data_IF_044681555948
#
_entry.id   IF_044681555948
#
_cell.length_a   1.000
_cell.length_b   1.000
_cell.length_c   1.000
_cell.angle_alpha   90.00
_cell.angle_beta   90.00
_cell.angle_gamma   90.00
#
_symmetry.space_group_name_H-M   'P 1'
#
loop_
_entity.id
_entity.type
_entity.pdbx_description
1 polymer ?
#
# COMPACT_ATOMS: atom_id res chain seq x y z
N UNK A 1 -5.88 -12.27 2.61
CA UNK A 1 -5.92 -12.53 4.39
C UNK A 1 -5.21 -13.23 4.99
N UNK A 2 -4.75 -14.32 4.59
CA UNK A 2 -3.85 -15.03 5.02
C UNK A 2 -2.22 -14.98 5.41
N UNK A 3 -1.97 -14.03 4.63
CA UNK A 3 -0.46 -13.70 4.17
C UNK A 3 0.28 -13.12 5.61
N UNK A 4 -1.03 -12.08 5.48
CA UNK A 4 -0.08 -10.89 6.91
C UNK A 4 -1.06 -11.10 8.20
N UNK A 5 -1.41 -12.25 8.75
CA UNK A 5 -2.46 -12.97 9.52
C UNK A 5 -1.89 -12.64 10.86
N UNK A 6 -0.48 -13.02 10.77
CA UNK A 6 0.42 -12.55 11.98
C UNK A 6 0.68 -11.28 12.54
N UNK A 7 0.97 -10.50 11.06
CA UNK A 7 1.20 -8.81 11.45
C UNK A 7 0.18 -8.44 11.94
N UNK A 8 -1.72 -8.87 11.25
CA UNK A 8 -2.62 -7.83 11.87
C UNK A 8 -3.21 -8.29 12.97
N UNK A 9 -2.87 -9.47 13.63
CA UNK A 9 -3.07 -9.79 14.82
C UNK A 9 -2.64 -9.44 16.13
N UNK A 10 -1.31 -9.02 15.55
CA UNK A 10 -0.40 -7.98 16.58
C UNK A 10 -0.77 -6.79 16.92
N UNK A 11 -1.05 -6.20 15.68
CA UNK A 11 -1.85 -4.79 15.55
C UNK A 11 -2.76 -4.70 16.32
N UNK A 12 -4.05 -5.70 15.95
CA UNK A 12 -5.03 -5.79 16.97
C UNK A 12 -4.57 -5.81 18.04
N UNK A 13 -4.08 -6.88 19.11
CA UNK A 13 -3.35 -6.78 20.27
C UNK A 13 -2.81 -6.00 20.99
N UNK A 14 -2.93 -4.63 20.25
CA UNK A 14 -1.98 -3.43 20.51
C UNK A 14 -3.35 -2.17 20.24
N UNK A 15 -4.16 -2.85 20.08
CA UNK A 15 -5.88 -1.82 20.50
C UNK A 15 -6.13 -1.03 19.23
N UNK A 16 -5.72 -1.43 18.32
CA UNK A 16 -6.54 -1.22 16.64
C UNK A 16 -7.28 -1.74 16.55
N UNK A 17 -8.47 -1.50 16.04
CA UNK A 17 -9.36 -2.29 15.01
C UNK A 17 -8.73 -2.29 13.73
N UNK A 18 -8.33 -3.71 13.28
CA UNK A 18 -8.12 -4.04 11.96
C UNK A 18 -9.46 -4.47 11.25
N UNK A 19 -9.46 -3.63 9.92
CA UNK A 19 -10.42 -4.27 8.59
C UNK A 19 -9.95 -4.78 7.76
N UNK A 20 -9.31 -6.20 7.59
CA UNK A 20 -9.19 -6.92 6.18
C UNK A 20 -9.89 -6.67 5.12
N UNK A 21 -9.37 -5.91 4.12
CA UNK A 21 -10.62 -5.77 2.76
C UNK A 21 -10.13 -6.98 1.57
N UNK A 22 -11.22 -7.24 1.35
CA UNK A 22 -11.27 -8.24 -0.09
C UNK A 22 -11.50 -7.38 -0.77
N UNK A 23 -10.70 -7.72 -2.31
CA UNK A 23 -11.21 -6.27 -3.12
C UNK A 23 -10.64 -7.92 -4.35
N UNK A 24 -11.24 -7.29 -5.47
CA UNK A 24 -11.36 -7.97 -6.96
C UNK A 24 -9.91 -8.22 -7.68
N UNK A 25 -9.80 -9.50 -8.12
CA UNK A 25 -8.38 -10.11 -8.33
C UNK A 25 -8.09 -9.79 -9.54
N UNK A 26 -7.34 -9.81 -10.36
CA UNK A 26 -6.69 -10.03 -11.91
C UNK A 26 -6.88 -11.75 -12.05
N UNK A 27 -7.06 -12.46 -13.07
CA UNK A 27 -7.40 -11.53 -14.17
C UNK A 27 -8.31 -11.49 -15.00
N UNK A 28 -9.91 -11.66 -13.64
CA UNK A 28 -10.84 -11.23 -14.26
C UNK A 28 -11.05 -10.20 -14.09
N UNK A 29 -10.59 -9.40 -13.34
CA UNK A 29 -10.23 -7.99 -12.84
C UNK A 29 -9.16 -7.37 -13.16
N UNK A 30 -8.80 -6.60 -13.85
CA UNK A 30 -7.64 -5.37 -13.78
C UNK A 30 -7.52 -4.46 -13.47
N UNK A 31 -6.55 -3.48 -13.53
CA UNK A 31 -6.49 -2.19 -12.96
C UNK A 31 -7.48 -1.63 -13.34
N UNK A 32 -8.41 -0.28 -12.93
CA UNK A 32 -8.14 0.03 -11.72
C UNK A 32 -8.78 -0.83 -10.41
N UNK A 33 -9.70 -1.68 -10.65
CA UNK A 33 -10.92 -2.29 -9.79
C UNK A 33 -10.41 -2.91 -8.68
N UNK A 34 -9.01 -2.97 -8.19
CA UNK A 34 -8.87 -3.24 -6.85
C UNK A 34 -8.60 -1.87 -6.30
N UNK A 35 -8.26 -0.86 -6.58
CA UNK A 35 -8.06 0.84 -6.06
C UNK A 35 -9.19 1.28 -6.19
N UNK A 36 -10.29 0.85 -7.25
CA UNK A 36 -11.19 1.36 -6.89
C UNK A 36 -12.20 0.47 -5.59
N UNK A 37 -12.25 -0.80 -4.91
CA UNK A 37 -12.84 -1.45 -3.91
C UNK A 37 -12.35 -0.98 -2.40
N UNK A 38 -10.90 -0.74 -2.70
CA UNK A 38 -9.94 -0.23 -1.76
C UNK A 38 -10.39 1.33 -1.07
N UNK A 39 -10.41 2.30 -2.51
CA UNK A 39 -11.28 3.64 -2.23
C UNK A 39 -12.55 3.57 -1.82
N UNK A 40 -13.58 2.43 -2.02
CA UNK A 40 -14.64 2.47 -1.09
C UNK A 40 -14.75 2.00 0.40
N UNK A 41 -13.71 1.13 0.84
CA UNK A 41 -13.34 0.42 1.81
C UNK A 41 -13.60 1.71 2.41
N UNK A 42 -12.01 2.55 2.41
CA UNK A 42 -12.15 3.69 2.83
C UNK A 42 -13.24 4.42 3.37
N UNK A 43 -13.84 4.94 2.42
CA UNK A 43 -15.14 5.89 2.61
C UNK A 43 -15.97 5.01 3.79
N UNK A 44 -16.07 3.41 3.59
CA UNK A 44 -17.26 3.06 4.10
C UNK A 44 -16.94 2.74 5.80
N UNK A 45 -15.48 2.86 5.71
CA UNK A 45 -15.07 2.68 7.33
C UNK A 45 -14.79 4.37 7.86
N UNK A 46 -15.12 5.52 7.40
CA UNK A 46 -14.84 6.81 7.59
C UNK A 46 -16.59 6.63 7.74
N UNK A 47 -17.26 6.03 6.98
CA UNK A 47 -18.99 6.00 7.83
C UNK A 47 -19.39 6.34 8.78
N UNK A 48 -18.47 4.44 8.81
CA UNK A 48 -19.07 3.63 9.77
C UNK A 48 -17.93 4.03 11.29
N UNK A 49 -16.78 4.82 10.92
CA UNK A 49 -15.95 4.49 12.18
C UNK A 49 -16.19 5.10 13.92
N UNK A 50 -17.44 5.65 13.66
CA UNK A 50 -18.14 5.64 15.57
C UNK A 50 -18.76 3.77 16.16
N UNK A 51 -19.11 3.23 15.38
CA UNK A 51 -19.64 1.62 15.48
C UNK A 51 -18.53 1.05 16.06
N UNK A 52 -16.89 1.21 15.53
CA UNK A 52 -15.74 0.58 15.91
C UNK A 52 -14.95 1.60 16.97
N UNK A 53 -16.00 2.38 17.54
CA UNK A 53 -15.28 3.78 18.92
C UNK A 53 -13.98 4.31 18.16
N UNK A 54 -13.93 4.36 16.54
CA UNK A 54 -12.47 5.02 16.14
C UNK A 54 -13.03 6.49 15.46
N UNK A 55 -12.08 7.20 15.04
CA UNK A 55 -12.59 8.70 14.68
C UNK A 55 -12.19 8.69 13.16
N UNK A 56 -13.11 8.84 12.29
CA UNK A 56 -12.69 9.23 10.91
C UNK A 56 -11.64 9.54 10.62
N UNK A 57 -11.02 10.68 11.17
CA UNK A 57 -9.80 10.96 10.95
C UNK A 57 -8.24 10.47 11.66
N UNK A 58 -8.58 9.12 11.85
CA UNK A 58 -7.54 8.57 12.10
C UNK A 58 -7.55 6.78 11.23
N UNK A 59 -8.16 7.08 10.54
CA UNK A 59 -8.13 5.56 10.29
C UNK A 59 -6.78 5.77 8.88
N UNK A 60 -6.12 5.00 9.66
CA UNK A 60 -4.76 4.51 8.49
C UNK A 60 -4.46 3.37 7.49
N UNK A 61 -3.85 2.99 6.73
CA UNK A 61 -4.07 1.95 6.04
C UNK A 61 -2.53 0.78 6.23
N UNK A 62 -2.93 -0.57 5.87
CA UNK A 62 -1.56 -1.35 5.76
C UNK A 62 -2.04 -2.28 4.01
N UNK A 63 -0.95 -2.14 3.57
CA UNK A 63 -0.58 -2.98 2.51
C UNK A 63 0.78 -3.74 2.15
N UNK A 64 0.38 -5.06 1.74
CA UNK A 64 1.52 -6.08 1.53
C UNK A 64 2.03 -6.14 0.07
N UNK A 65 3.34 -6.03 -0.76
CA UNK A 65 3.64 -6.24 -2.08
C UNK A 65 2.77 -5.79 -3.17
N UNK A 66 1.73 -6.34 -3.81
CA UNK A 66 0.16 -5.77 -4.66
C UNK A 66 0.04 -4.83 -3.70
N UNK A 67 -0.80 -5.17 -2.53
CA UNK A 67 -1.51 -4.86 -1.78
C UNK A 67 -1.23 -3.50 -1.21
N UNK A 68 0.40 -2.85 -1.17
CA UNK A 68 1.02 -1.76 -0.79
C UNK A 68 0.72 -0.81 -2.17
N UNK A 69 1.04 -1.03 -3.52
CA UNK A 69 0.79 -0.69 -4.29
C UNK A 69 -0.90 0.05 -4.55
N UNK A 70 -1.68 -0.99 -4.42
CA UNK A 70 -3.12 -0.85 -4.87
C UNK A 70 -3.19 0.62 -3.42
N UNK A 71 -2.68 0.31 -2.15
CA UNK A 71 -2.75 1.25 -1.16
C UNK A 71 -2.42 2.48 -1.37
N UNK A 72 -0.63 2.15 -2.30
CA UNK A 72 -0.17 3.87 -2.30
C UNK A 72 -1.11 4.48 -3.36
N UNK A 73 -1.78 3.69 -4.56
CA UNK A 73 -2.43 4.78 -5.27
C UNK A 73 -3.55 4.96 -4.75
N UNK A 74 -4.45 4.37 -3.90
CA UNK A 74 -5.31 5.12 -3.44
C UNK A 74 -5.49 5.87 -2.61
N UNK A 75 -3.93 6.33 -1.74
CA UNK A 75 -3.92 6.79 -0.50
C UNK A 75 -2.91 8.39 -1.54
N UNK A 76 -2.06 8.37 -2.48
CA UNK A 76 -1.85 9.58 -3.41
C UNK A 76 -3.25 10.58 -4.27
N UNK A 77 -4.00 9.32 -4.69
CA UNK A 77 -4.88 10.12 -5.70
C UNK A 77 -6.62 9.59 -4.61
N UNK A 78 -7.07 10.20 -3.71
CA UNK A 78 -8.18 10.04 -2.77
C UNK A 78 -9.34 10.06 -3.46
N UNK A 79 -9.26 11.31 -4.24
CA UNK A 79 -10.72 11.88 -4.97
C UNK A 79 -10.58 11.59 -6.57
N UNK A 80 -9.36 10.64 -7.21
CA UNK A 80 -9.37 10.22 -8.57
C UNK A 80 -10.99 9.73 -8.77
N UNK A 81 -11.58 10.51 -9.86
CA UNK A 81 -12.94 9.91 -10.40
C UNK A 81 -12.79 8.71 -10.90
N UNK A 82 -11.66 8.19 -11.23
CA UNK A 82 -11.54 6.35 -11.82
C UNK A 82 -11.20 5.91 -10.72
N UNK A 83 -11.18 5.96 -9.32
CA UNK A 83 -10.83 5.36 -8.11
C UNK A 83 -12.20 4.95 -7.07
N UNK A 84 -13.43 6.29 -7.45
CA UNK A 84 -14.33 7.25 -6.75
C UNK A 84 -15.48 6.29 -7.30
N UNK A 85 -15.68 5.58 -8.36
CA UNK A 85 -16.64 5.18 -9.48
C UNK A 85 -17.68 4.10 -8.27
N UNK A 86 -16.99 3.53 -7.33
CA UNK A 86 -17.99 2.58 -6.86
C UNK A 86 -18.91 3.39 -5.17
N UNK A 87 -19.86 3.56 -5.64
CA UNK A 87 -20.99 4.49 -4.20
C UNK A 87 -21.85 3.88 -4.08
N UNK A 88 -22.57 4.48 -2.60
CA UNK A 88 -23.75 3.97 -1.47
C UNK A 88 -23.93 5.23 -1.12
N UNK A 89 -25.38 5.68 -0.63
CA UNK A 89 -25.78 6.39 0.13
C UNK A 89 -24.48 6.09 1.74
N UNK A 90 -24.46 5.02 1.53
CA UNK A 90 -23.39 5.05 3.42
C UNK A 90 -21.96 6.23 3.13
N UNK A 91 -21.14 6.29 1.72
CA UNK A 91 -20.30 6.67 1.72
C UNK A 91 -20.37 7.59 1.08
N UNK A 92 -21.68 8.02 0.96
CA UNK A 92 -21.85 9.86 0.73
C UNK A 92 -21.36 10.79 1.45
N UNK A 93 -20.28 12.02 0.88
CA UNK A 93 -19.40 12.99 1.60
C UNK A 93 -18.63 12.85 2.43
N UNK A 94 -18.19 11.24 2.60
CA UNK A 94 -16.68 10.76 3.22
C UNK A 94 -15.64 10.88 1.84
N UNK A 95 -14.66 11.04 2.38
CA UNK A 95 -13.63 11.50 1.36
C UNK A 95 -12.39 9.97 1.74
N UNK A 96 -11.68 10.13 0.62
CA UNK A 96 -10.77 8.29 0.35
C UNK A 96 -9.64 8.50 1.28
N UNK A 97 -9.18 10.14 2.06
CA UNK A 97 -7.92 10.04 2.49
C UNK A 97 -7.51 9.17 3.90
N UNK A 98 -6.18 8.88 3.63
CA UNK A 98 -5.59 7.90 4.78
C UNK A 98 -4.95 9.06 5.73
N UNK A 99 -4.85 8.82 7.33
CA UNK A 99 -4.22 9.75 8.46
C UNK A 99 -3.00 9.05 8.28
N UNK A 100 -2.69 7.85 7.90
CA UNK A 100 -0.83 7.22 7.40
C UNK A 100 -0.95 5.92 6.67
N UNK A 101 0.10 5.67 5.96
CA UNK A 101 0.26 4.06 5.47
C UNK A 101 1.10 3.44 5.93
N UNK A 102 0.98 1.77 5.72
CA UNK A 102 1.97 1.03 5.73
C UNK A 102 2.32 0.28 5.28
N UNK A 103 3.57 0.21 4.38
CA UNK A 103 3.48 -0.48 3.00
C UNK A 103 4.74 -1.39 3.02
N UNK A 104 3.93 -2.65 3.37
CA UNK A 104 4.79 -4.31 3.51
C UNK A 104 5.67 -4.57 2.46
N UNK A 105 7.04 -4.75 2.08
CA UNK A 105 7.87 -4.85 0.38
C UNK A 105 6.70 -4.46 -0.63
N UNK A 106 6.54 -3.12 -0.61
CA UNK A 106 5.50 -3.06 -1.65
C UNK A 106 6.07 -3.03 -3.10
N UNK A 107 5.07 -2.70 -3.98
CA UNK A 107 5.52 -2.40 -5.51
C UNK A 107 5.09 -0.74 -5.22
N UNK A 108 5.91 -0.45 -5.58
CA UNK A 108 6.16 1.36 -5.02
C UNK A 108 6.37 1.83 -7.17
N UNK A 109 7.11 0.92 -8.15
CA UNK A 109 7.52 1.14 -8.93
C UNK A 109 7.24 0.25 -10.24
N UNK A 110 5.47 0.00 -10.91
CA UNK A 110 5.37 -1.15 -11.77
C UNK A 110 5.85 -1.52 -12.79
N UNK A 111 6.70 -0.39 -12.62
CA UNK A 111 7.21 -0.50 -14.66
C UNK A 111 8.55 -0.45 -14.21
N UNK A 112 9.66 -0.02 -13.69
CA UNK A 112 10.55 -0.54 -13.34
C UNK A 112 10.69 -2.02 -12.53
N UNK A 113 9.77 -2.62 -11.65
CA UNK A 113 9.83 -3.97 -11.44
C UNK A 113 9.61 -4.77 -12.30
N UNK A 114 9.01 -4.23 -13.67
CA UNK A 114 8.30 -4.65 -14.87
C UNK A 114 9.64 -5.29 -15.08
N UNK A 115 10.67 -4.20 -15.69
CA UNK A 115 11.61 -4.42 -17.04
C UNK A 115 12.52 -5.35 -16.18
N UNK A 116 12.80 -5.36 -14.62
CA UNK A 116 13.53 -5.81 -13.78
C UNK A 116 12.88 -7.91 -14.15
N UNK A 117 12.04 -7.76 -14.41
CA UNK A 117 10.79 -8.81 -14.26
C UNK A 117 11.75 -9.51 -15.77
N UNK A 118 11.53 -9.13 -16.39
CA UNK A 118 12.39 -9.27 -17.54
C UNK A 118 13.20 -9.88 -18.09
N UNK A 119 14.47 -8.73 -17.62
CA UNK A 119 15.73 -8.39 -17.22
C UNK A 119 16.42 -10.06 -16.52
N UNK A 120 15.79 -10.44 -15.68
CA UNK A 120 15.83 -11.70 -14.92
C UNK A 120 15.50 -12.65 -14.89
N UNK A 121 14.56 -12.74 -15.81
CA UNK A 121 13.78 -14.09 -16.49
C UNK A 121 13.00 -14.76 -15.45
N UNK A 122 12.26 -13.51 -14.77
CA UNK A 122 10.85 -13.79 -13.75
C UNK A 122 9.88 -13.66 -14.20
N UNK A 123 9.75 -15.05 -15.31
CA UNK A 123 8.81 -15.15 -16.27
C UNK A 123 7.16 -14.74 -15.61
N UNK A 124 6.91 -15.47 -13.99
CA UNK A 124 5.76 -15.58 -12.81
C UNK A 124 5.29 -13.78 -12.76
N UNK A 125 6.34 -13.04 -12.52
CA UNK A 125 6.21 -11.30 -12.67
C UNK A 125 5.96 -10.86 -13.97
N UNK A 126 6.48 -11.10 -14.61
CA UNK A 126 6.05 -10.75 -16.42
C UNK A 126 4.29 -10.61 -16.21
N UNK A 127 3.72 -11.99 -15.99
CA UNK A 127 2.91 -13.01 -16.52
C UNK A 127 2.07 -11.92 -15.47
N UNK A 128 2.30 -12.00 -14.00
CA UNK A 128 0.99 -11.31 -12.98
C UNK A 128 1.19 -9.90 -13.36
N UNK A 129 2.27 -9.16 -13.90
CA UNK A 129 1.58 -7.89 -14.44
C UNK A 129 1.12 -7.29 -15.30
N UNK A 130 1.26 -8.22 -16.53
CA UNK A 130 0.54 -8.01 -17.81
C UNK A 130 -1.02 -8.41 -17.61
N UNK A 131 -0.92 -9.37 -16.54
CA UNK A 131 -2.70 -9.54 -16.01
C UNK A 131 -3.14 -8.63 -15.50
N UNK A 132 -2.54 -8.15 -14.66
CA UNK A 132 -3.27 -6.58 -13.70
C UNK A 132 -3.32 -5.40 -14.74
N UNK A 133 -2.51 -5.07 -15.22
CA UNK A 133 -2.05 -3.65 -16.05
C UNK A 133 -3.05 -3.86 -17.78
N UNK A 134 -3.03 -5.22 -18.00
CA UNK A 134 -2.98 -4.99 -19.57
C UNK A 134 -2.41 -5.01 -20.73
N UNK A 135 -2.01 -3.37 -20.62
CA UNK A 135 -1.19 -2.72 -21.11
C UNK A 135 0.15 -2.18 -20.60
N UNK A 136 1.23 -1.41 -21.34
CA UNK A 136 1.84 -0.22 -20.82
C UNK A 136 1.67 0.85 -20.10
N UNK A 137 0.30 1.57 -20.94
CA UNK A 137 -0.19 2.46 -20.78
C UNK A 137 -1.23 3.02 -19.40
N UNK A 138 -1.40 1.49 -19.13
CA UNK A 138 -2.62 1.46 -17.82
C UNK A 138 -1.35 1.12 -17.03
N UNK A 139 0.01 0.36 -16.92
CA UNK A 139 0.87 0.08 -16.15
C UNK A 139 1.90 1.99 -16.20
N UNK A 140 1.89 2.46 -16.44
CA UNK A 140 2.43 3.57 -16.49
C UNK A 140 1.46 4.84 -15.91
N UNK A 141 0.69 4.98 -16.02
CA UNK A 141 -0.67 5.69 -15.51
C UNK A 141 -1.06 5.14 -13.95
N UNK A 142 -1.30 3.53 -13.77
CA UNK A 142 -0.96 2.98 -12.37
C UNK A 142 -0.23 2.80 -11.88
N UNK A 143 1.63 3.73 -11.55
CA UNK A 143 2.37 3.50 -11.02
C UNK A 143 2.91 4.44 -10.23
N UNK A 144 2.62 4.09 -8.85
CA UNK A 144 3.23 5.54 -7.15
C UNK A 144 4.10 6.00 -8.05
N UNK A 145 5.28 5.78 -8.34
CA UNK A 145 6.48 6.28 -8.23
C UNK A 145 6.20 7.25 -9.79
N UNK A 146 5.61 6.50 -11.01
CA UNK A 146 5.22 7.69 -11.80
C UNK A 146 4.39 8.51 -11.08
N UNK A 147 3.19 8.74 -10.66
CA UNK A 147 2.65 10.02 -9.96
C UNK A 147 3.69 11.17 -9.68
N UNK A 148 4.74 10.65 -8.46
CA UNK A 148 5.63 11.75 -8.43
C UNK A 148 6.93 11.96 -9.85
N UNK A 149 7.35 11.17 -10.21
CA UNK A 149 7.83 11.50 -11.70
C UNK A 149 7.33 12.52 -12.61
N UNK A 150 5.86 12.35 -12.45
CA UNK A 150 5.16 13.43 -13.80
C UNK A 150 5.20 14.77 -12.74
N UNK A 151 5.24 14.58 -11.15
CA UNK A 151 4.60 16.11 -10.23
C UNK A 151 3.27 16.25 -10.53
N UNK A 152 2.60 15.02 -9.79
CA UNK A 152 1.18 15.01 -10.36
C UNK A 152 0.87 15.53 -8.29
N UNK A 153 -0.17 16.46 -8.46
CA UNK A 153 -0.89 17.02 -7.27
C UNK A 153 -1.28 15.66 -6.61
N UNK A 154 -1.00 15.57 -5.71
CA UNK A 154 -1.19 13.93 -4.97
C UNK A 154 -1.06 14.04 -3.55
N UNK A 155 -1.73 13.77 -2.64
CA UNK A 155 -1.80 13.28 -1.16
C UNK A 155 -0.89 12.39 -0.67
N UNK A 156 0.26 12.91 0.17
CA UNK A 156 0.95 12.45 0.81
C UNK A 156 1.18 11.85 2.13
N UNK A 157 -0.24 10.98 2.28
CA UNK A 157 -0.26 10.41 3.75
C UNK A 157 1.06 10.51 4.54
N UNK A 158 1.47 10.65 5.92
CA UNK A 158 2.89 9.91 6.62
C UNK A 158 2.97 8.46 6.20
N UNK A 159 4.12 8.13 5.87
CA UNK A 159 4.42 6.65 5.41
C UNK A 159 5.50 6.22 5.81
N UNK A 160 5.35 4.36 6.44
CA UNK A 160 6.00 3.37 6.70
C UNK A 160 6.71 2.28 5.69
N UNK A 161 7.75 2.39 5.36
CA UNK A 161 7.78 1.53 4.31
C UNK A 161 8.69 0.00 4.93
N UNK A 162 8.21 -1.10 5.20
CA UNK A 162 8.92 -2.38 5.78
C UNK A 162 9.29 -2.96 4.79
N UNK A 163 11.06 -3.07 4.25
CA UNK A 163 11.46 -3.68 2.60
C UNK A 163 12.72 -4.77 3.34
N UNK A 164 12.45 -5.68 2.90
CA UNK A 164 13.87 -6.80 2.85
C UNK A 164 14.55 -6.50 2.07
N UNK A 165 16.23 -6.62 2.64
CA UNK A 165 17.21 -6.08 1.23
C UNK A 165 17.58 -7.43 0.45
N UNK A 166 16.92 -8.46 0.65
CA UNK A 166 17.21 -9.67 -0.20
C UNK A 166 15.77 -10.29 -0.73
N UNK A 167 15.69 -9.27 -1.16
CA UNK A 167 14.07 -9.38 -1.67
C UNK A 167 14.19 -9.45 -3.12
N UNK A 168 13.87 -10.86 -3.73
CA UNK A 168 14.28 -11.15 -5.01
C UNK A 168 12.62 -10.34 -6.66
N UNK A 169 11.59 -9.76 -5.10
CA UNK A 169 10.28 -9.77 -6.33
C UNK A 169 10.75 -8.14 -6.12
N UNK A 170 11.03 -7.62 -5.23
CA UNK A 170 11.22 -6.14 -4.96
C UNK A 170 12.34 -5.53 -5.06
N UNK A 171 13.62 -5.41 -5.99
CA UNK A 171 14.84 -4.68 -5.99
C UNK A 171 15.06 -3.55 -4.89
N UNK A 172 16.09 -3.66 -4.01
CA UNK A 172 15.93 -2.29 -2.97
C UNK A 172 16.12 -0.79 -4.12
N UNK A 173 16.64 -0.96 -5.03
CA UNK A 173 16.63 0.05 -5.96
C UNK A 173 15.33 0.66 -6.06
N UNK A 174 14.23 0.28 -5.95
CA UNK A 174 12.92 0.74 -6.23
C UNK A 174 12.24 1.53 -4.51
N UNK A 175 12.10 0.76 -3.84
CA UNK A 175 11.71 2.12 -2.36
C UNK A 175 12.63 2.49 -2.11
N UNK A 176 13.76 2.58 -2.31
CA UNK A 176 14.98 3.60 -2.13
C UNK A 176 14.66 4.85 -3.10
N UNK A 177 14.78 4.80 -4.45
CA UNK A 177 14.31 5.74 -4.86
C UNK A 177 12.86 6.72 -5.09
N UNK A 178 11.71 5.70 -4.92
CA UNK A 178 10.33 5.61 -4.14
C UNK A 178 10.46 7.18 -2.89
N UNK A 179 11.10 6.25 -1.89
CA UNK A 179 11.46 7.26 -1.17
C UNK A 179 12.06 8.47 -0.79
N UNK A 180 12.84 8.66 -1.75
CA UNK A 180 13.51 9.60 -2.39
C UNK A 180 12.87 11.21 -3.10
N UNK A 181 12.06 10.35 -3.94
CA UNK A 181 10.93 10.74 -4.74
C UNK A 181 9.96 11.62 -3.67
N UNK A 182 9.46 10.76 -2.69
CA UNK A 182 7.91 11.23 -1.98
C UNK A 182 8.35 12.30 -0.93
N UNK A 183 10.04 12.37 -0.30
CA UNK A 183 10.77 13.16 0.69
C UNK A 183 10.89 14.30 -0.23
N UNK A 184 11.33 14.36 -1.73
CA UNK A 184 11.81 15.68 -2.54
C UNK A 184 9.81 16.41 -2.77
N UNK A 185 8.95 15.43 -3.32
CA UNK A 185 7.55 16.03 -3.22
C UNK A 185 6.86 16.37 -1.89
N UNK A 186 7.48 16.13 -0.75
CA UNK A 186 7.04 17.22 0.63
C UNK A 186 6.23 15.95 1.23
N UNK A 187 5.62 14.29 0.95
CA UNK A 187 5.71 13.92 1.84
C UNK A 187 6.55 13.21 2.79
N UNK A 188 6.12 13.14 4.05
CA UNK A 188 7.06 12.67 5.44
C UNK A 188 7.16 10.69 5.05
N UNK A 189 8.24 10.08 4.90
CA UNK A 189 8.45 8.84 4.70
C UNK A 189 9.28 8.41 5.75
N UNK A 190 9.17 7.01 6.56
CA UNK A 190 10.33 6.25 6.89
C UNK A 190 10.50 5.50 6.75
N UNK A 191 11.56 4.94 5.61
CA UNK A 191 12.23 3.74 4.89
C UNK A 191 13.12 3.15 5.85
N UNK A 192 12.69 1.21 6.37
CA UNK A 192 12.82 0.60 7.28
C UNK A 192 13.60 -0.98 6.23
N UNK A 193 14.74 -0.82 6.46
CA UNK A 193 15.54 -1.93 5.31
C UNK A 193 16.06 -3.15 6.68
N UNK A 194 15.75 -4.05 6.33
CA UNK A 194 15.61 -5.50 6.89
C UNK A 194 16.55 -6.65 6.12
N UNK A 195 18.17 -6.52 7.47
CA UNK A 195 18.97 -6.70 6.15
C UNK A 195 19.31 -8.40 6.23
N UNK A 196 19.50 -8.62 4.79
CA UNK A 196 19.50 -10.28 4.29
C UNK A 196 17.63 -11.12 4.41
N UNK A 197 16.47 -10.19 4.25
CA UNK A 197 15.28 -10.65 4.64
C UNK A 197 14.91 -10.69 3.37
N UNK A 198 13.71 -11.55 2.49
CA UNK A 198 13.73 -11.75 1.48
C UNK A 198 12.16 -11.55 1.64
N UNK A 199 11.80 -11.50 0.04
CA UNK A 199 10.38 -10.89 0.00
C UNK A 199 9.18 -11.90 0.89
N UNK A 200 8.06 -11.22 1.97
CA UNK A 200 6.83 -11.82 2.70
C UNK A 200 7.61 -11.75 3.82
N UNK A 201 8.99 -11.87 4.27
CA UNK A 201 9.48 -11.85 5.53
C UNK A 201 8.74 -11.88 6.97
N UNK A 202 7.73 -10.80 6.54
CA UNK A 202 7.18 -10.61 8.00
C UNK A 202 5.36 -11.49 8.03
N UNK A 203 5.76 -12.80 7.29
CA UNK A 203 4.50 -13.53 6.87
C UNK A 203 4.79 -14.63 8.48
N UNK A 204 6.36 -14.88 8.81
CA UNK A 204 6.81 -15.80 9.48
C UNK A 204 7.30 -15.38 10.54
N UNK A 205 7.05 -16.01 12.09
CA UNK A 205 7.26 -15.35 13.13
C UNK A 205 9.38 -15.29 12.87
N UNK A 206 9.95 -14.26 13.38
CA UNK A 206 11.39 -13.99 13.20
C UNK A 206 11.76 -12.60 14.19
N UNK A 207 12.64 -12.69 14.49
CA UNK A 207 13.34 -11.31 15.12
C UNK A 207 12.85 -9.89 14.28
N UNK A 208 13.43 -10.46 13.06
CA UNK A 208 12.92 -9.71 11.82
C UNK A 208 11.06 -8.89 11.69
N UNK A 209 10.66 -9.80 11.99
CA UNK A 209 8.83 -9.66 12.59
C UNK A 209 8.80 -8.97 13.24
N UNK A 210 9.11 -9.11 14.85
CA UNK A 210 9.45 -8.67 15.63
C UNK A 210 9.36 -7.35 15.98
N UNK A 211 10.97 -6.96 15.21
CA UNK A 211 11.45 -5.49 14.53
C UNK A 211 10.09 -4.85 13.79
N UNK A 212 9.53 -5.38 12.60
CA UNK A 212 8.84 -4.58 11.86
C UNK A 212 7.68 -4.18 13.15
N UNK A 213 7.04 -5.60 13.39
CA UNK A 213 5.82 -5.11 14.15
C UNK A 213 5.92 -3.80 15.53
N UNK A 214 7.62 -3.81 16.04
CA UNK A 214 7.20 -2.84 16.47
C UNK A 214 7.73 -1.65 16.05
N UNK A 215 8.15 -1.45 15.09
CA UNK A 215 8.18 -0.25 14.10
C UNK A 215 6.86 0.36 13.89
N UNK A 216 5.98 -0.45 13.59
CA UNK A 216 4.67 -0.62 12.95
C UNK A 216 3.60 0.20 14.36
N UNK A 217 4.15 -0.49 15.12
CA UNK A 217 2.96 0.12 16.33
C UNK A 217 3.66 1.42 16.69
N UNK A 218 5.38 1.84 16.96
CA UNK A 218 5.77 3.00 17.29
C UNK A 218 5.36 4.04 16.02
N UNK A 219 5.12 3.81 15.14
CA UNK A 219 4.73 4.69 13.94
C UNK A 219 3.27 4.83 14.21
N UNK A 220 2.67 3.87 14.03
CA UNK A 220 0.89 4.21 14.12
C UNK A 220 0.65 5.58 15.64
N UNK A 221 0.88 5.26 16.50
CA UNK A 221 0.98 5.64 18.28
C UNK A 221 1.56 7.14 17.63
N UNK A 222 2.56 7.32 17.09
CA UNK A 222 3.02 8.82 17.07
C UNK A 222 1.98 9.34 15.94
N UNK A 223 1.49 8.67 14.61
CA UNK A 223 0.28 9.50 13.64
C UNK A 223 -1.46 9.70 15.05
N UNK A 224 -1.25 8.59 15.80
CA UNK A 224 -2.77 9.18 16.57
C UNK A 224 -2.46 10.15 17.79
N UNK A 225 -1.47 10.42 18.05
CA UNK A 225 -1.22 10.90 19.35
C UNK A 225 -1.49 12.56 18.58
N UNK A 226 -0.71 12.95 17.38
CA UNK A 226 -1.09 14.50 17.12
C UNK A 226 -2.83 14.51 16.98
#
# INVERSE_FOLDING_TARGET
RTGTKLFNTALAASGLVIASVDFRLAPDHSYPAQVEDVSYAIRWLKAHASEFKASPDSIGGAGASSGGHTLMLAAMRPDDPRYTVLSSPDVEGHDGTFAYAIAEFPVLDSYARYQYAISDGYDRLVASTNNYFLNEDAMQEGNPQGILDRDEDADLPPLLILQGTADLNIPMSIPRAFAQSYRIAGGDVELEEFPEMPHRFIEEASDATDKALELAKAFVARQLAT
#
